data_IF_196409945356
#
_entry.id   IF_196409945356
#
_cell.length_a   1.000
_cell.length_b   1.000
_cell.length_c   1.000
_cell.angle_alpha   90.00
_cell.angle_beta   90.00
_cell.angle_gamma   90.00
#
_symmetry.space_group_name_H-M   'P 1'
#
loop_
_entity.id
_entity.type
_entity.pdbx_description
1 polymer ?
#
# COMPACT_ATOMS: atom_id res chain seq x y z
N UNK A 1 10.10 18.45 0.45
CA UNK A 1 11.02 18.16 -0.15
C UNK A 1 11.56 17.25 -0.86
N UNK A 2 11.09 16.84 -2.12
CA UNK A 2 11.01 16.05 -2.78
C UNK A 2 12.31 16.38 -4.11
N UNK A 3 13.35 15.31 -3.93
CA UNK A 3 14.46 15.83 -4.80
C UNK A 3 14.32 16.06 -6.28
N UNK A 4 14.60 17.22 -7.04
CA UNK A 4 14.06 17.71 -8.35
C UNK A 4 14.63 16.51 -9.52
N UNK A 5 15.23 15.40 -9.63
CA UNK A 5 15.27 14.24 -10.26
C UNK A 5 14.16 13.15 -10.59
N UNK A 6 13.51 12.68 -11.37
CA UNK A 6 13.12 11.67 -11.39
C UNK A 6 13.41 10.16 -10.54
N UNK A 7 13.04 9.95 -9.72
CA UNK A 7 13.63 8.34 -9.23
C UNK A 7 13.28 7.10 -9.76
N UNK A 8 13.53 6.05 -10.47
CA UNK A 8 13.28 4.55 -10.65
C UNK A 8 12.27 4.22 -9.91
N UNK A 9 11.23 4.11 -10.34
CA UNK A 9 9.85 3.40 -9.77
C UNK A 9 9.64 2.10 -9.65
N UNK A 10 10.36 1.63 -8.82
CA UNK A 10 9.83 -0.17 -8.73
C UNK A 10 8.47 -0.75 -7.94
N UNK A 11 7.75 -1.12 -9.29
CA UNK A 11 6.30 -1.62 -8.91
C UNK A 11 6.49 -3.43 -7.77
N UNK A 12 7.38 -3.81 -8.18
CA UNK A 12 7.93 -4.74 -7.23
C UNK A 12 8.08 -4.45 -5.80
N UNK A 13 9.09 -3.42 -5.64
CA UNK A 13 9.34 -3.05 -4.41
C UNK A 13 8.00 -2.45 -3.58
N UNK A 14 7.22 -1.54 -4.52
CA UNK A 14 6.48 -0.90 -4.01
C UNK A 14 5.41 -2.31 -3.14
N UNK A 15 4.70 -3.30 -4.18
CA UNK A 15 3.98 -4.03 -3.95
C UNK A 15 5.00 -5.05 -2.54
N UNK A 16 5.65 -4.98 -2.31
CA UNK A 16 6.56 -6.20 -0.92
C UNK A 16 6.33 -4.85 -0.06
N UNK A 17 6.86 -4.00 -0.04
CA UNK A 17 6.44 -2.91 1.17
C UNK A 17 5.07 -2.75 1.64
N UNK A 18 4.49 -1.88 0.43
CA UNK A 18 3.11 -0.87 0.85
C UNK A 18 1.71 -2.04 0.44
N UNK A 19 2.09 -3.48 -0.35
CA UNK A 19 0.81 -4.68 -0.99
C UNK A 19 -0.06 -4.41 0.23
N UNK A 20 -1.41 -5.45 -0.13
CA UNK A 20 -2.14 -6.15 1.00
C UNK A 20 -1.69 -7.44 1.80
N UNK A 21 -0.35 -7.94 1.23
CA UNK A 21 -0.19 -8.99 2.20
C UNK A 21 1.20 -8.41 3.41
N UNK A 22 1.69 -7.57 2.95
CA UNK A 22 2.26 -6.82 3.57
C UNK A 22 1.55 -5.95 4.72
N UNK A 23 0.38 -5.29 4.48
CA UNK A 23 -0.67 -4.72 5.63
C UNK A 23 -1.07 -5.91 6.36
N UNK A 24 -1.38 -6.94 5.79
CA UNK A 24 -1.77 -8.63 6.74
C UNK A 24 -0.86 -8.72 7.24
N UNK A 25 0.69 -8.54 7.45
CA UNK A 25 1.85 -9.55 8.25
C UNK A 25 1.52 -8.85 9.91
N UNK A 26 1.20 -7.33 9.58
CA UNK A 26 1.13 -7.00 11.10
C UNK A 26 0.30 -6.47 11.52
N UNK A 27 -0.24 -6.46 13.19
CA UNK A 27 -1.65 -5.97 13.66
C UNK A 27 -1.99 -4.56 13.43
N UNK A 28 -1.07 -3.34 13.56
CA UNK A 28 -0.81 -2.10 12.82
C UNK A 28 -1.50 -1.92 11.30
N UNK A 29 -0.91 -2.92 10.71
CA UNK A 29 -0.99 -3.06 9.80
C UNK A 29 -2.57 -3.63 9.34
N UNK A 30 -3.11 -4.44 9.81
CA UNK A 30 -4.80 -4.95 9.77
C UNK A 30 -5.46 -3.70 9.89
N UNK A 31 -5.30 -2.79 11.28
CA UNK A 31 -5.96 -1.88 11.41
C UNK A 31 -6.25 -0.83 10.89
N UNK A 32 -5.08 -0.92 9.82
CA UNK A 32 -5.33 0.35 9.35
C UNK A 32 -5.94 0.25 7.86
N UNK A 33 -6.11 -1.18 7.40
CA UNK A 33 -6.80 -2.03 6.54
C UNK A 33 -8.69 -1.60 6.98
N UNK A 34 -8.84 -1.80 8.20
CA UNK A 34 -10.23 -1.73 9.05
C UNK A 34 -10.23 -0.52 8.82
N UNK A 35 -9.82 0.66 9.54
CA UNK A 35 -9.85 2.06 8.69
C UNK A 35 -10.36 2.54 7.73
N UNK A 36 -9.47 1.96 6.62
CA UNK A 36 -9.75 2.18 5.03
C UNK A 36 -11.06 1.56 4.91
N UNK A 37 -11.62 0.46 5.04
CA UNK A 37 -12.96 -0.03 5.19
C UNK A 37 -14.29 0.44 5.65
N UNK A 38 -13.95 0.78 6.95
CA UNK A 38 -15.21 1.49 7.82
C UNK A 38 -15.54 2.75 7.12
N UNK A 39 -14.68 3.66 6.26
CA UNK A 39 -15.02 4.82 5.77
C UNK A 39 -15.18 4.61 3.99
N UNK A 40 -15.33 3.32 3.74
CA UNK A 40 -15.67 2.43 2.37
C UNK A 40 -14.59 2.92 1.55
N UNK A 41 -13.10 3.32 2.02
CA UNK A 41 -12.23 3.36 1.06
C UNK A 41 -12.04 1.82 0.46
N UNK A 42 -11.74 2.04 -0.87
CA UNK A 42 -10.71 0.80 -1.55
C UNK A 42 -9.91 0.06 -1.02
N UNK A 43 -9.38 -0.67 -0.74
CA UNK A 43 -7.81 -1.38 0.38
C UNK A 43 -7.60 -2.27 -0.87
N UNK A 44 -7.46 -2.05 -2.20
CA UNK A 44 -6.90 -2.86 -3.10
C UNK A 44 -6.63 -1.96 -4.24
N UNK A 45 -5.82 -0.80 -4.43
CA UNK A 45 -5.74 0.11 -5.03
C UNK A 45 -5.30 -0.32 -6.59
N UNK A 46 -4.27 -1.75 -6.90
CA UNK A 46 -4.53 -2.20 -7.98
C UNK A 46 -5.70 -3.31 -8.33
N UNK A 47 -6.13 -3.52 -9.86
CA UNK A 47 -7.28 -4.29 -10.37
C UNK A 47 -6.64 -4.77 -10.64
N UNK A 48 -5.24 -5.11 -11.54
CA UNK A 48 -4.67 -6.02 -11.99
C UNK A 48 -3.59 -6.84 -11.53
N UNK A 49 -4.04 -8.11 -11.12
CA UNK A 49 -2.47 -9.06 -10.45
C UNK A 49 -1.99 -9.60 -11.89
#
# INVERSE_FOLDING_TARGET
MSTHYPKRRSRIKRSRMWGFRARMKTKQGRKMINRKRRVGRSVNVRHNF
#
